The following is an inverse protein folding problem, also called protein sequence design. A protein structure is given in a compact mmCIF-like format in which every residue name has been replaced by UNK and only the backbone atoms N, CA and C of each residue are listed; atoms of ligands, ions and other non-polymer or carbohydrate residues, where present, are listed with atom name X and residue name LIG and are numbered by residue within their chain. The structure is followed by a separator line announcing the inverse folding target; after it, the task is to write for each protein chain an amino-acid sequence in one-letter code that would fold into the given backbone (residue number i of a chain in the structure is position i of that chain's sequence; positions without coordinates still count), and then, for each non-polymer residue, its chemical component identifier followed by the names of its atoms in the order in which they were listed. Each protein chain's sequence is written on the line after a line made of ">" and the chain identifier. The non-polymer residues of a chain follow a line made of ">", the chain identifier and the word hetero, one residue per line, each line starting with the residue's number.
data_IF_014730515293
#
_entry.id   IF_014730515293
#
_cell.length_a   1.000
_cell.length_b   1.000
_cell.length_c   1.000
_cell.angle_alpha   90.00
_cell.angle_beta   90.00
_cell.angle_gamma   90.00
#
_symmetry.space_group_name_H-M   'P 1'
#
loop_
_entity.id
_entity.type
_entity.pdbx_description
1 polymer ?
#
# COMPACT_ATOMS: atom_id res chain seq x y z
N UNK A 1 45.70 -12.30 -19.42
CA UNK A 1 45.01 -11.20 -19.14
C UNK A 1 43.87 -10.97 -18.36
N UNK A 2 44.83 -10.24 -17.39
CA UNK A 2 44.33 -9.34 -16.65
C UNK A 2 42.78 -8.88 -16.92
N UNK A 3 41.85 -8.41 -15.94
CA UNK A 3 42.14 -7.81 -14.90
C UNK A 3 40.76 -8.24 -13.35
N UNK A 4 40.75 -8.77 -12.11
CA UNK A 4 40.52 -7.79 -11.02
C UNK A 4 39.23 -7.57 -10.72
N UNK A 5 38.50 -8.17 -9.71
CA UNK A 5 38.92 -8.14 -8.48
C UNK A 5 37.76 -7.07 -8.17
N UNK A 6 36.04 -7.41 -7.20
CA UNK A 6 35.81 -7.20 -5.85
C UNK A 6 34.73 -8.08 -5.59
N UNK A 7 34.68 -9.06 -4.64
CA UNK A 7 33.81 -8.21 -3.30
C UNK A 7 34.39 -9.75 -2.22
N UNK A 8 34.97 -9.21 -1.45
CA UNK A 8 35.51 -10.21 -0.01
C UNK A 8 35.06 -9.49 1.02
N UNK A 9 34.04 -8.98 1.83
CA UNK A 9 33.98 -8.70 3.59
C UNK A 9 32.85 -9.06 3.62
N UNK A 10 32.41 -10.03 4.48
CA UNK A 10 31.49 -9.68 6.13
C UNK A 10 32.24 -11.18 6.43
N UNK A 11 33.11 -11.29 7.87
CA UNK A 11 33.05 -11.80 8.58
C UNK A 11 33.67 -11.30 9.37
N UNK A 12 33.71 -11.99 11.04
CA UNK A 12 34.15 -11.75 11.94
C UNK A 12 33.82 -10.06 12.36
N UNK A 13 33.61 -10.01 13.61
CA UNK A 13 33.92 -10.66 15.27
C UNK A 13 33.25 -10.19 16.04
N UNK A 14 32.27 -10.28 17.44
CA UNK A 14 33.18 -10.87 18.92
C UNK A 14 31.66 -11.83 19.67
N UNK A 15 32.50 -12.79 20.08
CA UNK A 15 31.38 -13.46 21.35
C UNK A 15 32.57 -12.86 22.43
N UNK A 16 32.11 -11.96 23.40
CA UNK A 16 32.95 -12.11 24.68
C UNK A 16 32.51 -10.99 25.60
N UNK A 17 32.21 -11.58 26.65
CA UNK A 17 31.25 -11.17 27.65
C UNK A 17 31.80 -9.80 28.59
N UNK A 18 31.37 -8.73 29.26
CA UNK A 18 30.57 -8.61 30.74
C UNK A 18 30.24 -6.94 30.67
N UNK A 19 29.51 -6.58 31.62
CA UNK A 19 28.90 -6.14 32.56
C UNK A 19 29.16 -4.63 32.39
N UNK A 20 28.35 -3.59 31.40
CA UNK A 20 28.00 -2.34 32.27
C UNK A 20 27.69 -1.45 31.36
N UNK A 21 26.32 -1.41 31.07
CA UNK A 21 25.71 -0.59 30.40
C UNK A 21 25.18 -0.89 29.09
N UNK A 22 24.16 -1.62 29.38
CA UNK A 22 23.14 -2.46 27.91
C UNK A 22 21.96 -1.31 28.43
N UNK A 23 21.77 -0.63 27.26
CA UNK A 23 20.74 -0.04 26.70
C UNK A 23 20.86 1.14 25.59
N UNK A 24 21.42 1.48 25.59
CA UNK A 24 22.24 3.05 24.54
C UNK A 24 22.50 2.15 23.15
N UNK A 25 23.27 1.20 22.87
CA UNK A 25 23.74 1.06 21.80
C UNK A 25 22.92 -0.19 20.69
N UNK A 26 22.32 -0.97 21.31
CA UNK A 26 20.97 -1.59 20.18
C UNK A 26 19.90 -0.69 19.61
N UNK A 27 19.73 0.45 20.71
CA UNK A 27 18.99 1.30 20.17
C UNK A 27 19.27 2.76 18.87
N UNK A 28 20.20 2.86 19.47
CA UNK A 28 20.83 3.62 18.82
C UNK A 28 21.69 3.47 16.99
N UNK A 29 21.87 2.15 17.18
CA UNK A 29 22.31 1.65 15.49
C UNK A 29 20.98 1.18 14.59
N UNK A 30 19.90 0.49 15.39
CA UNK A 30 18.67 0.65 15.04
C UNK A 30 18.11 1.93 14.60
N UNK A 31 18.17 3.48 15.28
CA UNK A 31 17.68 4.60 14.83
C UNK A 31 18.58 4.89 13.72
N UNK A 32 20.22 4.59 13.61
CA UNK A 32 20.89 4.88 12.41
C UNK A 32 20.29 4.06 11.08
N UNK A 33 19.99 2.54 11.50
CA UNK A 33 19.30 1.73 10.29
C UNK A 33 18.18 2.45 9.59
N UNK A 34 17.22 2.85 10.12
CA UNK A 34 15.94 3.43 10.40
C UNK A 34 15.51 4.54 9.57
N UNK A 35 16.72 5.17 9.84
CA UNK A 35 17.65 6.72 9.46
C UNK A 35 17.82 6.83 7.71
N UNK A 36 18.41 5.86 7.36
CA UNK A 36 18.96 5.64 6.31
C UNK A 36 17.70 4.78 5.32
N UNK A 37 16.93 3.84 5.66
CA UNK A 37 16.01 3.43 5.22
C UNK A 37 14.99 4.13 5.21
N UNK A 38 14.73 5.84 6.01
CA UNK A 38 13.65 6.33 5.76
C UNK A 38 14.23 7.39 4.72
N UNK A 39 15.76 7.14 4.31
CA UNK A 39 15.79 8.15 2.87
C UNK A 39 15.63 7.48 1.70
N UNK A 40 15.77 6.08 1.75
CA UNK A 40 15.62 4.92 0.62
C UNK A 40 14.37 4.99 0.45
N UNK A 41 13.42 4.95 1.32
CA UNK A 41 11.46 4.67 1.42
C UNK A 41 11.26 6.32 0.66
N UNK A 42 11.79 7.47 1.44
CA UNK A 42 11.27 8.59 0.60
C UNK A 42 12.01 8.71 -1.21
N UNK A 43 13.08 8.34 -1.06
CA UNK A 43 12.88 8.02 -2.80
C UNK A 43 12.68 6.71 -3.54
N UNK A 44 12.07 6.10 -2.80
CA UNK A 44 10.81 5.16 -3.39
C UNK A 44 9.37 5.65 -3.83
N UNK A 45 9.11 6.40 -2.45
CA UNK A 45 8.22 6.96 -2.40
C UNK A 45 8.15 8.28 -2.50
N UNK A 46 8.32 8.58 -4.07
CA UNK A 46 8.26 10.16 -4.63
C UNK A 46 7.47 10.53 -4.85
N UNK A 47 6.43 12.27 -5.00
CA UNK A 47 5.86 12.36 -5.14
C UNK A 47 4.96 12.00 -5.96
N UNK A 48 5.62 11.89 -6.98
CA UNK A 48 5.21 11.54 -8.27
C UNK A 48 4.38 9.91 -8.44
N UNK A 49 4.97 9.13 -7.93
CA UNK A 49 4.56 7.59 -7.88
C UNK A 49 3.35 7.79 -7.08
N UNK A 50 3.50 8.43 -5.81
CA UNK A 50 2.30 8.55 -4.96
C UNK A 50 1.22 9.16 -5.90
N UNK A 51 1.36 9.83 -6.26
CA UNK A 51 0.09 10.95 -7.02
C UNK A 51 -0.40 10.14 -7.94
N UNK A 52 1.08 9.40 -8.47
CA UNK A 52 -0.34 8.54 -9.92
C UNK A 52 -0.59 7.35 -9.64
N UNK A 53 -0.24 6.85 -8.12
CA UNK A 53 -1.75 5.88 -7.58
C UNK A 53 -2.99 6.50 -7.35
N UNK A 54 -2.42 7.62 -6.39
CA UNK A 54 -3.94 8.51 -5.72
C UNK A 54 -4.70 8.65 -6.96
N UNK A 55 -4.16 9.34 -8.38
CA UNK A 55 -5.04 10.10 -9.51
C UNK A 55 -5.31 8.86 -10.07
N UNK A 56 -5.69 7.47 -10.19
CA UNK A 56 -5.59 6.41 -10.91
C UNK A 56 -7.31 6.20 -11.24
N UNK A 57 -8.10 7.01 -10.51
CA UNK A 57 -9.20 6.17 -10.65
C UNK A 57 -10.45 7.95 -10.91
N UNK A 58 -9.22 8.74 -10.65
CA UNK A 58 -9.96 10.64 -11.25
C UNK A 58 -9.50 10.50 -13.37
N UNK A 59 -8.52 9.47 -13.44
CA UNK A 59 -8.20 9.43 -15.08
C UNK A 59 -8.93 8.56 -15.72
N UNK A 60 -9.64 7.21 -14.42
CA UNK A 60 -10.41 6.65 -15.46
C UNK A 60 -11.86 6.65 -15.61
N UNK A 61 -12.43 7.85 -14.47
CA UNK A 61 -13.58 8.63 -14.61
C UNK A 61 -13.62 9.00 -16.04
N UNK A 62 -12.87 9.33 -16.71
CA UNK A 62 -13.31 9.81 -18.40
C UNK A 62 -13.78 9.05 -18.85
N UNK A 63 -12.82 7.22 -18.68
CA UNK A 63 -13.76 5.74 -19.22
C UNK A 63 -15.17 5.52 -19.10
N UNK A 64 -15.90 6.33 -18.14
CA UNK A 64 -17.20 6.38 -17.82
C UNK A 64 -17.10 5.05 -16.41
N UNK A 65 -15.72 4.99 -15.86
CA UNK A 65 -16.12 4.52 -14.18
C UNK A 65 -17.07 4.73 -13.03
N UNK A 66 -17.84 4.28 -12.49
CA UNK A 66 -18.68 4.92 -11.45
C UNK A 66 -18.41 4.26 -10.57
N UNK A 67 -18.74 4.69 -9.78
CA UNK A 67 -18.42 4.41 -7.78
C UNK A 67 -19.46 3.38 -7.26
N UNK A 68 -18.85 1.96 -6.95
CA UNK A 68 -19.18 0.98 -7.06
C UNK A 68 -19.27 0.63 -5.15
N UNK A 69 -20.20 1.15 -4.27
CA UNK A 69 -20.27 0.78 -2.89
C UNK A 69 -19.92 -0.70 -2.76
N UNK A 70 -20.51 -1.49 -3.41
CA UNK A 70 -19.69 -3.41 -3.20
C UNK A 70 -18.65 -3.78 -3.36
N UNK A 71 -17.91 -2.42 -3.88
CA UNK A 71 -15.93 -3.06 -3.98
C UNK A 71 -15.29 -2.52 -3.26
N UNK A 72 -15.83 -1.68 -2.05
CA UNK A 72 -15.03 -1.24 -0.69
C UNK A 72 -15.19 -2.23 0.47
N UNK A 73 -14.43 -2.24 1.13
CA UNK A 73 -13.80 -2.97 2.61
C UNK A 73 -15.17 -2.95 3.52
N UNK A 74 -15.72 -3.53 3.95
CA UNK A 74 -16.57 -2.87 5.06
C UNK A 74 -16.03 -2.13 6.44
N UNK A 75 -16.47 -1.39 7.56
CA UNK A 75 -15.98 -0.21 8.14
C UNK A 75 -15.75 -0.72 9.56
N UNK A 76 -16.42 -1.55 9.59
CA UNK A 76 -16.34 -2.14 11.41
C UNK A 76 -15.59 -3.42 11.76
N UNK A 77 -14.83 -3.39 11.11
CA UNK A 77 -13.59 -4.59 11.67
C UNK A 77 -12.79 -4.08 12.69
N UNK A 78 -12.49 -2.99 13.16
CA UNK A 78 -10.82 -2.44 13.53
C UNK A 78 -11.02 -3.46 15.04
N UNK A 79 -12.19 -3.89 16.17
CA UNK A 79 -12.21 -4.40 16.95
C UNK A 79 -11.82 -5.67 17.19
N UNK A 80 -11.57 -6.41 16.08
CA UNK A 80 -11.60 -8.03 15.67
C UNK A 80 -10.50 -8.47 14.54
N UNK A 81 -9.24 -7.61 14.61
CA UNK A 81 -8.33 -7.63 13.73
C UNK A 81 -6.81 -7.42 14.83
N UNK A 82 -5.99 -8.23 14.70
CA UNK A 82 -4.64 -8.09 14.96
C UNK A 82 -3.82 -6.81 14.51
N UNK A 83 -2.90 -6.44 15.80
CA UNK A 83 -2.18 -5.84 14.63
C UNK A 83 -1.79 -5.92 13.06
N UNK A 84 -1.09 -6.64 13.00
CA UNK A 84 -0.91 -7.08 11.41
C UNK A 84 -2.01 -6.83 10.62
N UNK A 85 -3.17 -6.88 10.55
CA UNK A 85 -4.43 -7.03 10.04
C UNK A 85 -4.63 -5.70 9.74
N UNK A 86 -4.55 -4.98 11.41
CA UNK A 86 -5.17 -3.76 11.12
C UNK A 86 -4.35 -2.75 10.35
N UNK A 87 -3.14 -3.11 10.34
CA UNK A 87 -1.95 -2.15 9.52
C UNK A 87 -2.25 -2.63 7.32
N UNK A 88 -2.19 -3.43 7.47
CA UNK A 88 -3.25 -4.07 5.96
C UNK A 88 -4.36 -3.10 5.68
N UNK A 89 -5.85 -3.42 6.52
CA UNK A 89 -6.70 -2.63 6.72
C UNK A 89 -7.03 -1.22 6.74
N UNK A 90 -5.43 -0.72 7.10
CA UNK A 90 -5.50 0.59 7.28
C UNK A 90 -5.07 1.06 5.42
N UNK A 91 -4.31 0.51 5.14
CA UNK A 91 -4.26 0.92 3.54
C UNK A 91 -5.26 1.00 2.68
N UNK A 92 -6.10 -0.40 2.94
CA UNK A 92 -7.56 -0.34 1.89
C UNK A 92 -8.72 0.99 2.42
N UNK A 93 -8.59 1.10 3.41
CA UNK A 93 -9.01 2.42 4.32
C UNK A 93 -9.14 3.55 3.46
N UNK A 94 -7.78 4.07 3.37
CA UNK A 94 -7.32 5.17 2.52
C UNK A 94 -7.46 4.84 0.95
N UNK A 95 -7.35 3.36 0.71
CA UNK A 95 -7.69 3.40 -0.83
C UNK A 95 -9.45 4.42 -1.06
N UNK A 96 -10.29 3.29 -0.22
CA UNK A 96 -11.76 3.44 -0.09
C UNK A 96 -12.25 5.10 0.07
N UNK A 97 -11.13 5.43 0.48
CA UNK A 97 -11.39 7.31 0.71
C UNK A 97 -11.35 7.77 -0.24
N UNK A 98 -10.06 7.60 -0.91
CA UNK A 98 -9.49 7.88 -2.18
C UNK A 98 -10.38 8.23 -3.20
N UNK A 99 -10.82 6.74 -3.65
CA UNK A 99 -11.76 5.93 -4.63
C UNK A 99 -13.12 6.76 -3.86
N UNK A 100 -13.31 7.00 -2.98
CA UNK A 100 -15.28 7.27 -2.50
C UNK A 100 -14.75 8.75 -2.93
N UNK A 101 -14.00 9.75 -3.07
CA UNK A 101 -13.68 11.18 -3.04
C UNK A 101 -13.88 11.49 -4.56
N UNK A 102 -13.22 10.72 -5.23
CA UNK A 102 -12.97 10.63 -6.69
C UNK A 102 -14.42 10.68 -7.51
N UNK A 103 -15.46 10.30 -6.53
CA UNK A 103 -17.07 10.34 -7.06
C UNK A 103 -17.87 11.27 -5.86
N UNK A 104 -16.61 11.58 -5.16
CA UNK A 104 -17.68 12.57 -4.23
C UNK A 104 -18.76 12.02 -3.00
N UNK A 105 -18.61 11.21 -2.94
CA UNK A 105 -19.28 10.03 -2.00
C UNK A 105 -18.98 10.55 -0.76
N UNK A 106 -19.73 11.52 0.16
CA UNK A 106 -19.32 12.25 1.66
C UNK A 106 -19.29 11.32 2.56
N UNK A 107 -20.48 10.44 2.44
CA UNK A 107 -20.35 9.58 4.16
C UNK A 107 -19.55 8.21 3.52
N UNK A 108 -19.05 7.86 2.43
CA UNK A 108 -18.26 6.89 2.41
C UNK A 108 -16.54 7.50 2.75
N UNK A 109 -16.29 8.72 2.15
CA UNK A 109 -15.29 9.07 2.79
C UNK A 109 -14.95 9.60 4.75
N UNK A 110 -16.23 10.17 5.17
CA UNK A 110 -16.16 10.38 6.32
C UNK A 110 -16.00 8.67 7.25
N UNK A 111 -17.07 7.64 6.82
CA UNK A 111 -16.92 6.69 7.09
C UNK A 111 -15.22 5.85 7.38
N UNK A 112 -15.02 5.98 6.22
CA UNK A 112 -13.46 5.06 5.57
C UNK A 112 -12.61 6.26 6.47
N UNK A 113 -12.30 7.85 6.71
CA UNK A 113 -11.21 8.91 7.68
C UNK A 113 -11.83 8.22 9.20
N UNK A 114 -13.15 8.27 9.85
CA UNK A 114 -13.48 7.53 11.12
C UNK A 114 -12.73 6.13 11.37
N UNK A 115 -12.40 5.10 10.39
CA UNK A 115 -12.06 3.80 10.55
C UNK A 115 -10.65 4.00 10.66
N UNK A 116 -10.19 4.77 10.08
CA UNK A 116 -8.61 5.20 10.15
C UNK A 116 -8.20 5.72 11.17
N UNK A 117 -9.25 6.71 11.96
CA UNK A 117 -8.46 6.85 12.95
C UNK A 117 -8.88 5.97 14.52
N UNK A 118 -9.85 5.25 14.43
CA UNK A 118 -9.87 4.01 15.20
C UNK A 118 -9.27 3.20 14.70
N UNK A 119 -8.10 2.56 13.74
CA UNK A 119 -7.30 2.13 13.57
C UNK A 119 -6.10 3.20 14.28
N UNK A 120 -5.41 3.95 13.70
CA UNK A 120 -4.48 4.73 14.06
C UNK A 120 -4.56 4.65 16.22
N UNK A 121 -5.36 4.56 16.18
CA UNK A 121 -5.56 4.92 17.98
C UNK A 121 -5.60 3.18 18.40
N UNK A 122 -6.19 2.07 17.86
CA UNK A 122 -5.72 0.70 17.82
C UNK A 122 -4.62 0.40 18.06
N UNK A 123 -3.72 0.37 17.10
CA UNK A 123 -1.98 0.27 16.92
C UNK A 123 -1.13 1.27 18.25
N UNK A 124 -1.86 2.35 18.53
CA UNK A 124 -1.33 3.35 19.47
C UNK A 124 -0.02 4.24 19.13
N UNK A 125 -0.39 4.63 17.48
CA UNK A 125 0.70 4.92 16.28
C UNK A 125 1.42 6.56 16.67
N UNK A 126 0.84 7.18 17.80
CA UNK A 126 1.16 8.39 18.32
C UNK A 126 1.91 8.24 19.54
N UNK A 127 2.13 7.11 20.22
CA UNK A 127 3.23 6.70 20.95
C UNK A 127 4.64 6.26 20.11
N UNK A 128 4.79 5.98 18.87
CA UNK A 128 5.71 5.27 17.98
C UNK A 128 6.14 6.65 17.38
N UNK A 129 5.36 7.80 15.94
CA UNK A 129 5.04 8.77 15.31
C UNK A 129 4.22 10.15 15.94
N UNK A 130 5.47 11.05 15.59
CA UNK A 130 4.98 12.66 15.49
C UNK A 130 3.75 12.94 14.63
N UNK A 131 2.37 12.43 14.15
CA UNK A 131 2.05 12.26 12.79
C UNK A 131 1.07 13.57 12.89
N UNK A 132 1.46 13.98 11.86
CA UNK A 132 0.87 15.68 11.59
C UNK A 132 -0.99 15.38 11.29
N UNK A 133 -1.66 14.12 10.67
CA UNK A 133 -2.38 13.66 10.43
C UNK A 133 -3.08 15.20 9.29
N UNK A 134 -2.27 15.25 8.46
CA UNK A 134 -2.58 15.98 7.01
C UNK A 134 -3.70 15.83 6.43
N UNK A 135 -2.92 14.24 5.81
CA UNK A 135 -3.95 13.31 4.92
C UNK A 135 -4.97 13.28 5.59
N UNK A 136 -5.47 12.93 6.71
CA UNK A 136 -6.73 12.30 7.59
C UNK A 136 -7.57 13.52 7.27
N UNK A 137 -6.89 14.90 7.56
CA UNK A 137 -7.70 15.96 7.56
C UNK A 137 -8.21 16.93 6.81
N UNK A 138 -7.25 16.72 5.43
CA UNK A 138 -7.51 16.51 3.94
C UNK A 138 -8.52 16.14 3.75
N UNK A 139 -9.19 14.64 3.52
CA UNK A 139 -10.45 13.62 3.92
C UNK A 139 -11.62 14.18 4.30
N UNK A 140 -11.11 14.32 5.76
CA UNK A 140 -12.08 15.02 6.42
C UNK A 140 -13.22 16.28 5.34
N UNK A 141 -12.06 17.42 5.48
CA UNK A 141 -12.82 18.53 4.93
C UNK A 141 -13.27 17.86 3.11
N UNK A 142 -12.81 17.05 2.96
CA UNK A 142 -13.55 16.25 1.60
C UNK A 142 -14.42 15.76 1.60
N UNK A 143 -15.06 15.36 3.33
CA UNK A 143 -16.29 14.76 3.12
C UNK A 143 -17.61 15.79 3.39
N UNK A 144 -16.70 16.75 3.79
CA UNK A 144 -17.81 17.92 4.30
C UNK A 144 -18.09 18.93 3.30
N UNK A 145 -17.46 19.22 2.27
CA UNK A 145 -17.88 20.14 1.14
C UNK A 145 -17.29 19.03 -0.02
N UNK A 146 -17.74 18.11 -0.66
CA UNK A 146 -16.76 17.47 -1.54
C UNK A 146 -17.32 18.49 -2.99
N UNK A 147 -18.65 18.81 -3.36
CA UNK A 147 -18.49 19.85 -4.61
C UNK A 147 -17.92 21.14 -4.44
N UNK A 148 -17.49 21.70 -3.52
CA UNK A 148 -16.94 22.71 -4.01
C UNK A 148 -15.03 22.20 -4.22
N UNK A 149 -15.23 20.82 -4.25
CA UNK A 149 -13.56 20.76 -4.46
C UNK A 149 -13.32 20.39 -6.15
N UNK A 150 -12.14 20.84 -6.33
CA UNK A 150 -11.79 20.28 -7.40
C UNK A 150 -10.92 19.55 -7.53
N UNK A 151 -10.85 18.04 -7.93
CA UNK A 151 -10.33 16.59 -7.78
C UNK A 151 -8.86 16.19 -7.79
N UNK A 152 -8.78 17.20 -8.77
CA UNK A 152 -7.21 16.94 -9.00
C UNK A 152 -6.95 17.87 -8.16
N UNK A 153 -6.72 18.82 -7.47
CA UNK A 153 -6.34 19.81 -6.36
C UNK A 153 -6.08 19.12 -5.76
N UNK A 154 -7.43 18.66 -4.82
CA UNK A 154 -7.75 17.35 -3.65
C UNK A 154 -6.10 16.38 -3.64
N UNK A 155 -6.11 15.79 -4.58
CA UNK A 155 -5.39 15.11 -5.07
C UNK A 155 -3.90 14.85 -5.10
N UNK A 156 -3.05 15.97 -5.50
CA UNK A 156 -2.17 16.62 -5.38
C UNK A 156 -2.00 17.26 -4.12
N UNK A 157 -3.13 17.52 -3.45
CA UNK A 157 -2.97 17.84 -1.79
C UNK A 157 -2.63 16.62 -0.81
N UNK A 158 -3.19 15.55 -1.15
CA UNK A 158 -3.61 14.29 -0.53
C UNK A 158 -1.80 13.96 -0.50
N UNK A 159 -1.30 13.72 -1.64
CA UNK A 159 -0.13 13.32 -2.33
C UNK A 159 0.94 14.12 -1.13
N UNK A 160 0.79 15.75 -1.49
CA UNK A 160 1.50 15.89 -0.42
C UNK A 160 1.34 16.09 0.92
N UNK A 161 0.44 15.49 1.47
CA UNK A 161 0.04 15.65 2.62
C UNK A 161 0.88 14.19 3.29
N UNK A 162 0.20 13.26 2.14
CA UNK A 162 0.78 11.52 3.06
C UNK A 162 2.24 11.68 2.59
N UNK A 163 3.04 11.85 1.69
CA UNK A 163 4.66 11.95 1.64
C UNK A 163 5.10 12.57 2.77
N UNK A 164 4.71 14.13 3.47
CA UNK A 164 5.19 14.42 4.73
C UNK A 164 5.20 13.74 5.89
N UNK A 165 4.30 12.96 5.85
CA UNK A 165 3.69 11.90 7.04
C UNK A 165 5.01 11.08 7.38
N UNK A 166 5.68 10.44 5.80
CA UNK A 166 6.86 8.86 5.96
C UNK A 166 7.52 9.75 6.93
N UNK A 167 8.63 10.63 6.78
CA UNK A 167 9.55 10.91 7.98
C UNK A 167 9.24 10.34 9.55
N UNK A 168 8.15 10.73 9.43
CA UNK A 168 7.23 10.73 10.85
C UNK A 168 7.18 9.18 11.43
N UNK A 169 6.21 8.51 10.02
CA UNK A 169 6.00 6.89 10.12
C UNK A 169 7.70 6.08 10.06
N UNK A 170 8.54 6.68 9.51
CA UNK A 170 9.91 6.05 9.68
C UNK A 170 10.68 6.52 10.98
N UNK A 171 10.16 6.94 12.09
CA UNK A 171 11.02 7.06 12.79
C UNK A 171 11.00 5.83 14.32
N UNK A 172 9.86 5.07 13.93
CA UNK A 172 10.07 3.48 14.94
C UNK A 172 9.73 2.65 13.79
N UNK A 173 9.83 1.54 14.65
CA UNK A 173 9.49 0.20 13.87
C UNK A 173 8.30 -0.06 13.82
N UNK A 174 7.61 0.11 14.54
CA UNK A 174 5.84 0.20 14.30
C UNK A 174 5.09 1.20 13.46
N UNK A 175 5.71 2.38 13.71
CA UNK A 175 4.94 3.08 12.30
C UNK A 175 5.42 3.10 11.83
N UNK A 176 6.76 2.24 11.17
CA UNK A 176 7.35 2.00 10.01
C UNK A 176 6.56 1.13 9.23
N UNK A 177 6.23 -0.61 10.26
CA UNK A 177 5.59 -1.34 9.69
C UNK A 177 3.71 -0.75 9.57
N UNK A 178 3.61 -0.06 9.97
CA UNK A 178 2.51 0.23 9.69
C UNK A 178 2.15 1.36 8.25
N UNK A 179 3.28 2.02 7.69
CA UNK A 179 3.23 2.70 6.26
C UNK A 179 3.97 1.78 5.84
N UNK A 180 4.09 0.51 5.71
CA UNK A 180 4.48 -1.06 4.55
C UNK A 180 3.49 -1.65 4.31
N UNK A 181 3.21 -1.85 5.41
CA UNK A 181 1.56 -2.57 5.66
C UNK A 181 0.42 -2.24 5.07
N UNK A 182 0.60 -1.04 5.48
CA UNK A 182 -0.69 0.10 4.89
C UNK A 182 -0.62 -0.01 3.43
N UNK A 183 0.76 0.14 2.53
CA UNK A 183 1.14 0.11 1.34
C UNK A 183 0.75 -1.09 0.71
N UNK A 184 1.24 -1.95 1.12
CA UNK A 184 0.62 -3.41 0.92
C UNK A 184 -0.71 -3.25 1.04
N UNK A 185 -1.90 -3.53 1.87
CA UNK A 185 -3.28 -3.48 1.67
C UNK A 185 -3.68 -2.55 1.01
N UNK A 186 -3.48 -1.04 0.28
CA UNK A 186 -3.81 -0.27 -0.09
C UNK A 186 -3.58 -0.97 -1.82
N UNK A 187 -2.67 -1.54 -2.19
CA UNK A 187 -2.50 -2.22 -3.56
C UNK A 187 -2.68 -3.41 -3.78
N UNK A 188 -3.03 -3.85 -2.74
CA UNK A 188 -4.22 -5.15 -2.87
C UNK A 188 -5.57 -4.33 -2.71
N UNK A 189 -6.30 -3.51 -2.32
CA UNK A 189 -7.19 -3.28 -2.24
C UNK A 189 -7.94 -2.27 -3.69
N UNK A 190 -6.41 -1.53 -4.29
CA UNK A 190 -6.78 -1.09 -5.38
C UNK A 190 -6.79 -2.14 -6.58
N UNK A 191 -6.59 -3.36 -6.40
CA UNK A 191 -6.14 -4.32 -7.56
C UNK A 191 -7.64 -5.43 -7.77
N UNK A 192 -7.81 -5.21 -6.24
CA UNK A 192 -9.27 -5.77 -6.13
C UNK A 192 -10.55 -4.96 -6.59
N UNK A 193 -10.65 -4.25 -6.49
CA UNK A 193 -11.55 -2.69 -6.94
C UNK A 193 -11.28 -2.92 -8.87
N UNK A 194 -9.83 -2.46 -9.04
CA UNK A 194 -10.05 -2.77 -10.72
C UNK A 194 -10.49 -3.67 -11.50
N UNK A 195 -10.19 -4.80 -10.49
CA UNK A 195 -10.72 -6.52 -11.57
C UNK A 195 -12.09 -6.32 -11.43
N UNK A 196 -12.44 -6.16 -10.52
CA UNK A 196 -14.41 -5.83 -10.20
C UNK A 196 -14.56 -5.32 -11.05
N UNK A 197 -13.90 -3.77 -11.66
CA UNK A 197 -14.55 -2.73 -12.64
C UNK A 197 -14.39 -3.68 -14.10
N UNK A 198 -13.16 -4.40 -14.31
CA UNK A 198 -12.94 -5.13 -15.16
C UNK A 198 -14.21 -5.76 -15.73
N UNK A 199 -14.34 -6.43 -14.78
CA UNK A 199 -15.43 -7.79 -14.46
C UNK A 199 -16.48 -7.23 -15.35
N UNK A 200 -17.23 -5.57 -14.84
CA UNK A 200 -17.97 -4.92 -15.19
C UNK A 200 -18.08 -4.54 -15.95
N UNK A 201 -16.97 -4.25 -16.50
CA UNK A 201 -16.96 -3.55 -17.96
C UNK A 201 -17.44 -4.07 -19.39
N UNK A 202 -18.44 -4.53 -19.64
CA UNK A 202 -19.44 -4.68 -20.56
C UNK A 202 -18.90 -4.36 -22.24
N UNK A 203 -18.00 -2.84 -21.78
CA UNK A 203 -18.19 -1.93 -22.97
C UNK A 203 -16.28 -2.27 -23.36
N UNK A 204 -15.80 -2.35 -22.51
CA UNK A 204 -13.94 -2.59 -23.53
C UNK A 204 -13.28 -1.30 -22.65
N UNK A 205 -14.11 0.01 -22.60
CA UNK A 205 -13.68 1.24 -22.57
C UNK A 205 -12.52 1.30 -21.06
N UNK A 206 -12.58 0.91 -19.72
CA UNK A 206 -12.07 0.93 -18.71
C UNK A 206 -10.59 0.35 -19.44
N UNK A 207 -10.93 -1.23 -20.01
CA UNK A 207 -9.35 -2.16 -20.61
C UNK A 207 -8.56 -0.77 -21.78
N UNK A 208 -9.28 -0.45 -22.68
CA UNK A 208 -8.80 0.76 -22.85
C UNK A 208 -7.94 1.76 -22.76
N UNK A 209 -8.33 2.28 -21.03
CA UNK A 209 -8.60 3.26 -20.62
C UNK A 209 -7.39 3.03 -19.67
N UNK A 210 -6.99 2.33 -18.99
CA UNK A 210 -6.16 1.32 -18.17
C UNK A 210 -4.42 1.45 -19.20
N UNK A 211 -4.78 0.80 -20.74
CA UNK A 211 -3.44 1.02 -21.33
C UNK A 211 -3.12 2.19 -21.88
N UNK A 212 -3.68 3.29 -22.05
CA UNK A 212 -3.32 4.35 -22.22
C UNK A 212 -3.11 4.98 -20.62
N UNK A 213 -3.09 4.28 -19.20
CA UNK A 213 -2.57 5.28 -18.36
C UNK A 213 -1.25 4.22 -17.90
N UNK A 214 -0.36 3.84 -18.66
CA UNK A 214 0.43 3.23 -18.16
C UNK A 214 1.83 4.39 -17.85
N UNK A 215 1.82 3.88 -16.69
CA UNK A 215 2.53 5.18 -15.43
C UNK A 215 3.21 4.14 -14.90
N UNK A 216 4.36 4.59 -13.64
CA UNK A 216 5.21 4.10 -12.92
C UNK A 216 4.68 2.79 -12.34
N UNK A 217 5.50 1.10 -12.54
CA UNK A 217 5.32 0.06 -11.78
C UNK A 217 4.64 0.39 -10.56
N UNK A 218 3.44 0.66 -9.84
CA UNK A 218 3.10 0.64 -8.23
C UNK A 218 3.29 -0.13 -8.01
N UNK A 219 3.17 -1.48 -8.21
CA UNK A 219 3.47 -2.82 -7.73
C UNK A 219 5.20 -3.51 -7.94
N UNK A 220 6.27 -2.54 -8.53
CA UNK A 220 7.52 -2.64 -8.30
C UNK A 220 7.64 -1.69 -7.15
N UNK A 221 7.17 -0.43 -7.07
CA UNK A 221 7.39 0.19 -5.87
C UNK A 221 7.24 -0.92 -4.46
N UNK A 222 6.17 -1.04 -4.36
CA UNK A 222 5.88 -2.07 -2.96
C UNK A 222 7.41 -3.21 -2.78
N UNK A 223 7.32 -4.17 -4.11
CA UNK A 223 8.53 -4.66 -4.27
C UNK A 223 9.73 -4.38 -3.60
N UNK A 224 10.35 -3.08 -3.75
CA UNK A 224 11.12 -2.18 -3.66
C UNK A 224 11.42 -1.70 -2.20
N UNK A 225 9.79 -1.54 -1.37
CA UNK A 225 10.13 -0.77 0.09
C UNK A 225 10.08 -3.03 0.42
N UNK A 226 9.56 -3.20 0.32
CA UNK A 226 9.42 -4.75 1.17
C UNK A 226 10.97 -5.32 0.52
N UNK A 227 11.45 -4.85 -0.12
CA UNK A 227 13.83 -5.49 -0.53
C UNK A 227 14.37 -4.25 0.21
N UNK A 228 14.03 -3.60 0.85
CA UNK A 228 14.59 -2.23 1.06
C UNK A 228 14.62 -2.71 3.06
N UNK A 229 13.68 -3.29 3.48
CA UNK A 229 13.27 -3.57 5.04
C UNK A 229 13.38 -4.68 5.16
N UNK A 230 14.18 -5.67 4.17
CA UNK A 230 14.67 -7.17 4.20
C UNK A 230 13.40 -8.13 4.46
N UNK A 231 12.21 -7.65 3.75
CA UNK A 231 11.06 -8.18 4.05
C UNK A 231 10.25 -9.39 2.52
N UNK A 232 11.13 -9.23 1.97
CA UNK A 232 10.95 -10.14 1.04
C UNK A 232 10.63 -11.86 0.87
N UNK A 233 11.01 -12.26 1.69
CA UNK A 233 9.99 -13.64 1.72
C UNK A 233 8.60 -13.39 3.08
N UNK A 234 8.35 -12.39 3.57
CA UNK A 234 7.33 -12.67 4.72
C UNK A 234 6.02 -13.56 4.18
N UNK A 235 5.86 -13.72 5.01
CA UNK A 235 4.38 -14.73 5.06
C UNK A 235 3.47 -14.15 6.00
N UNK A 236 1.86 -14.17 5.55
CA UNK A 236 0.87 -14.20 6.23
C UNK A 236 -0.37 -14.65 6.28
N UNK A 237 -0.86 -15.19 7.60
CA UNK A 237 -2.15 -16.33 7.19
C UNK A 237 -3.36 -15.22 7.19
N UNK A 238 -4.03 -15.72 5.98
CA UNK A 238 -5.22 -15.45 5.55
C UNK A 238 -6.04 -17.01 5.30
N UNK A 239 -7.09 -16.42 6.30
CA UNK A 239 -8.04 -17.56 6.09
C UNK A 239 -7.29 -19.09 6.64
N UNK A 240 -6.74 -19.54 7.42
CA UNK A 240 -5.68 -20.32 7.66
C UNK A 240 -5.09 -20.78 7.47
N UNK A 241 -4.80 -20.26 5.91
CA UNK A 241 -3.35 -20.33 5.11
C UNK A 241 -1.94 -19.50 5.15
N UNK A 242 -1.10 -19.98 5.16
CA UNK A 242 0.02 -19.35 5.42
C UNK A 242 0.68 -19.07 3.39
N UNK A 243 0.09 -17.81 3.51
CA UNK A 243 0.31 -17.13 1.97
C UNK A 243 1.84 -16.14 1.60
N UNK A 244 2.73 -16.28 1.05
CA UNK A 244 3.75 -15.43 0.86
C UNK A 244 2.91 -14.09 0.47
N UNK A 245 3.17 -12.71 1.21
CA UNK A 245 2.77 -11.39 0.80
C UNK A 245 2.76 -10.59 -0.22
N UNK A 246 4.27 -11.14 -0.45
CA UNK A 246 4.83 -10.30 -1.95
C UNK A 246 4.46 -11.44 -3.11
N UNK A 247 3.61 -12.63 -3.32
CA UNK A 247 3.64 -13.06 -4.31
C UNK A 247 2.66 -12.30 -5.55
N UNK A 248 1.25 -11.83 -5.32
CA UNK A 248 0.84 -11.64 -5.98
C UNK A 248 1.14 -10.18 -6.97
N UNK A 249 2.34 -9.12 -5.47
CA UNK A 249 2.74 -8.56 -6.34
C UNK A 249 3.79 -8.95 -7.17
N UNK A 250 4.44 -9.55 -7.14
CA UNK A 250 5.67 -10.33 -8.23
C UNK A 250 4.81 -10.71 -8.85
N UNK A 251 4.04 -11.33 -9.41
CA UNK A 251 3.08 -11.75 -10.43
C UNK A 251 2.93 -10.43 -10.96
N UNK A 252 2.01 -9.79 -10.58
CA UNK A 252 1.62 -8.58 -11.02
C UNK A 252 2.70 -7.41 -11.81
N UNK A 253 3.82 -7.71 -11.34
CA UNK A 253 5.32 -7.29 -12.22
C UNK A 253 5.51 -7.86 -13.46
N UNK A 254 5.21 -9.95 -13.11
CA UNK A 254 5.44 -10.20 -14.27
C UNK A 254 5.05 -10.32 -15.53
N UNK A 255 3.67 -9.94 -15.04
CA UNK A 255 2.74 -9.66 -16.07
C UNK A 255 2.52 -8.56 -16.84
N UNK A 256 2.90 -7.68 -15.87
CA UNK A 256 3.12 -6.07 -17.03
C UNK A 256 4.30 -6.03 -17.68
N UNK A 257 5.49 -6.73 -17.52
CA UNK A 257 6.34 -6.80 -18.27
C UNK A 257 6.56 -7.79 -19.16
N UNK A 258 5.54 -9.32 -19.17
CA UNK A 258 5.67 -9.84 -19.87
C UNK A 258 4.84 -9.77 -21.31
N UNK A 259 4.11 -8.46 -21.00
CA UNK A 259 2.70 -7.99 -21.94
C UNK A 259 3.63 -7.10 -22.58
N UNK A 260 4.50 -5.99 -21.68
CA UNK A 260 5.15 -5.16 -22.77
C UNK A 260 5.90 -5.67 -23.58
N UNK A 261 7.04 -6.39 -23.23
CA UNK A 261 7.75 -7.21 -23.83
C UNK A 261 7.39 -8.19 -24.71
N UNK A 262 5.57 -8.22 -25.17
CA UNK A 262 5.38 -9.24 -25.87
C UNK A 262 5.61 -10.66 -25.92
N UNK A 263 5.61 -11.11 -24.67
CA UNK A 263 6.37 -12.53 -24.27
C UNK A 263 4.98 -13.43 -24.08
N UNK A 264 4.02 -12.69 -23.74
CA UNK A 264 2.83 -13.72 -23.47
C UNK A 264 1.83 -13.16 -24.04
N UNK A 265 1.02 -14.59 -25.40
CA UNK A 265 -0.21 -13.93 -25.68
C UNK A 265 -1.28 -13.04 -25.18
N UNK A 266 -2.03 -13.22 -25.66
CA UNK A 266 -2.94 -11.86 -25.22
C UNK A 266 -4.32 -13.05 -24.25
N UNK A 267 -4.18 -14.49 -24.72
CA UNK A 267 -4.80 -15.13 -24.09
C UNK A 267 -4.12 -15.82 -22.91
N UNK A 268 -2.85 -15.76 -23.08
CA UNK A 268 -2.81 -16.43 -21.52
C UNK A 268 -2.37 -15.22 -20.63
N UNK A 269 -1.95 -14.06 -21.12
CA UNK A 269 -2.10 -12.67 -19.99
C UNK A 269 -3.57 -12.64 -19.62
N UNK A 270 -4.41 -12.50 -20.37
CA UNK A 270 -5.81 -13.23 -19.72
C UNK A 270 -6.06 -13.70 -19.12
N UNK A 271 -6.07 -15.01 -18.74
CA UNK A 271 -5.63 -16.36 -17.90
C UNK A 271 -5.06 -16.11 -16.56
N UNK A 272 -3.77 -15.20 -16.86
CA UNK A 272 -3.05 -15.08 -15.51
C UNK A 272 -3.40 -14.00 -14.90
N UNK A 273 -4.50 -12.73 -15.41
CA UNK A 273 -4.86 -11.63 -14.74
C UNK A 273 -6.07 -11.84 -13.90
N UNK A 274 -7.17 -13.16 -14.86
CA UNK A 274 -7.99 -14.07 -13.72
C UNK A 274 -7.23 -14.74 -12.58
N UNK A 275 -6.37 -15.42 -12.64
CA UNK A 275 -5.96 -16.05 -11.84
C UNK A 275 -5.16 -15.18 -10.84
N UNK A 276 -4.62 -13.96 -10.75
CA UNK A 276 -4.00 -13.46 -9.75
C UNK A 276 -5.14 -12.27 -9.51
N UNK A 277 -6.25 -12.36 -10.37
CA UNK A 277 -7.52 -11.49 -9.43
C UNK A 277 -8.07 -12.07 -8.41
N UNK A 278 -8.27 -13.38 -8.35
CA UNK A 278 -8.80 -14.54 -7.96
C UNK A 278 -7.90 -14.54 -6.57
N UNK A 279 -6.52 -14.66 -6.96
CA UNK A 279 -5.74 -14.23 -5.66
C UNK A 279 -5.69 -13.22 -4.61
N UNK A 280 -5.83 -12.19 -5.20
CA UNK A 280 -5.81 -10.96 -4.50
C UNK A 280 -7.19 -10.88 -3.88
N UNK A 281 -8.42 -11.35 -4.62
CA UNK A 281 -9.52 -11.77 -4.01
C UNK A 281 -9.65 -12.29 -2.32
N UNK A 282 -8.83 -13.28 -2.45
CA UNK A 282 -9.04 -14.24 -1.18
C UNK A 282 -7.80 -13.73 -0.06
N UNK A 283 -6.73 -12.97 -0.88
CA UNK A 283 -5.92 -12.03 0.08
C UNK A 283 -6.72 -10.91 1.25
N UNK A 284 -7.38 -10.16 0.35
CA UNK A 284 -8.84 -9.56 0.93
C UNK A 284 -9.56 -9.35 1.64
N UNK A 285 -10.06 -11.00 0.91
CA UNK A 285 -11.00 -11.50 1.81
C UNK A 285 -10.46 -12.26 3.30
N UNK A 286 -9.45 -12.31 3.31
CA UNK A 286 -8.25 -13.11 4.74
C UNK A 286 -8.29 -11.91 5.15
N UNK A 287 -7.84 -10.57 4.98
CA UNK A 287 -7.59 -9.34 6.05
C UNK A 287 -8.98 -9.20 6.19
N UNK A 288 -10.06 -9.25 5.27
CA UNK A 288 -11.63 -8.53 6.17
C UNK A 288 -12.22 -9.94 7.04
N UNK A 289 -11.58 -11.35 6.92
CA UNK A 289 -11.95 -11.72 8.04
C UNK A 289 -12.22 -11.75 9.62
N UNK A 290 -13.57 -11.58 9.91
CA UNK A 290 -13.66 -11.88 11.23
C UNK A 290 -13.70 -13.58 11.79
N UNK A 291 -13.08 -13.71 12.94
CA UNK A 291 -12.52 -15.23 13.03
C UNK A 291 -14.24 -15.71 13.91
N UNK A 292 -14.75 -16.19 12.65
CA UNK A 292 -16.07 -16.83 13.37
C UNK A 292 -16.15 -17.83 14.30
N UNK A 293 -16.15 -17.87 15.71
CA UNK A 293 -16.40 -18.34 16.27
C UNK A 293 -16.93 -19.77 16.20
#
# INVERSE_FOLDING_TARGET
>A
MKRKMIVALISMLVLGATARGEDAAPAQEVAKSLQQLSTEVQALLTKEKIHSLFDQYRKLSDFGVTYQPSLAALNDLVPEMDNERLRLYAGMKLFDAIYAVTFMKKQEVADCVKTLEEIQTALDLRSYADLNNRCLETLKRAATDPEALDVKQLIDQLTDDYVSEVPALMSSQESADYLIDGFYGFVTEMSYVMSGLLRSDASGRIEEGLDQLEGPNNRRMILDLFVAFDREDEQMEVSGMTVEKLAVIRQGCYLAEAEMSGKLSDEDAQQERMAMSTQVAFIRSGILMTEVE
#
